data_IF_458862206286
#
_entry.id   IF_458862206286
#
_cell.length_a   1.000
_cell.length_b   1.000
_cell.length_c   1.000
_cell.angle_alpha   90.00
_cell.angle_beta   90.00
_cell.angle_gamma   90.00
#
_symmetry.space_group_name_H-M   'P 1'
#
loop_
_entity.id
_entity.type
_entity.pdbx_description
1 polymer ?
#
# COMPACT_ATOMS: atom_id res chain seq x y z
N UNK A 1 3.24 -14.08 -4.67
CA UNK A 1 2.69 -13.30 -4.77
C UNK A 1 1.37 -12.65 -3.83
N UNK A 2 1.15 -11.08 -3.80
CA UNK A 2 1.17 -10.37 -2.38
C UNK A 2 -0.41 -10.50 -2.56
N UNK A 3 -1.24 -10.57 -3.83
CA UNK A 3 -2.73 -10.59 -4.25
C UNK A 3 -3.21 -12.18 -3.79
N UNK A 4 -2.35 -13.59 -3.63
CA UNK A 4 -3.30 -14.14 -3.08
C UNK A 4 -3.12 -14.17 -1.20
N UNK A 5 -2.73 -12.76 -0.99
CA UNK A 5 -2.85 -12.73 0.68
C UNK A 5 -3.99 -11.96 0.94
N UNK A 6 -5.47 -12.45 0.84
CA UNK A 6 -6.67 -11.48 0.64
C UNK A 6 -7.15 -11.14 2.03
N UNK A 7 -6.50 -11.99 3.00
CA UNK A 7 -6.80 -11.72 4.59
C UNK A 7 -5.66 -10.88 4.97
N UNK A 8 -4.52 -10.03 4.61
CA UNK A 8 -3.66 -9.81 4.76
C UNK A 8 -4.47 -8.02 5.32
N UNK A 9 -4.24 -8.00 6.63
CA UNK A 9 -4.73 -6.80 7.04
C UNK A 9 -4.03 -5.44 7.69
N UNK A 10 -2.06 -5.46 7.38
CA UNK A 10 -1.45 -4.71 7.80
C UNK A 10 -0.04 -5.39 6.84
N UNK A 11 0.44 -4.36 6.31
CA UNK A 11 1.61 -3.97 5.29
C UNK A 11 2.59 -2.96 5.79
N UNK A 12 3.59 -3.43 6.25
CA UNK A 12 5.06 -2.70 6.12
C UNK A 12 6.09 -3.13 5.54
N UNK A 13 6.33 -2.20 4.20
CA UNK A 13 6.90 -1.83 3.68
C UNK A 13 8.24 -0.50 3.48
N UNK A 14 8.02 -0.08 4.80
CA UNK A 14 8.84 1.07 5.19
C UNK A 14 10.29 0.74 4.69
N UNK A 15 11.07 1.85 4.60
CA UNK A 15 12.50 1.83 4.67
C UNK A 15 13.17 0.64 3.34
N UNK A 16 12.17 0.90 1.91
CA UNK A 16 13.13 0.18 1.72
C UNK A 16 12.73 1.32 0.03
N UNK A 17 13.67 0.59 -1.55
CA UNK A 17 13.49 1.61 -2.52
C UNK A 17 12.97 0.99 -3.63
N UNK A 18 11.62 1.09 -3.33
CA UNK A 18 10.21 1.01 -4.57
C UNK A 18 9.85 2.21 -4.61
N UNK A 19 10.03 2.12 -6.16
CA UNK A 19 9.14 3.21 -6.68
C UNK A 19 8.19 3.14 -7.47
N UNK A 20 7.45 1.68 -7.34
CA UNK A 20 5.73 1.59 -7.29
C UNK A 20 5.32 0.35 -6.90
N UNK A 21 4.13 0.71 -6.52
CA UNK A 21 3.34 -1.07 -5.82
C UNK A 21 2.53 -0.96 -7.11
N UNK A 22 2.38 -2.85 -7.08
CA UNK A 22 2.06 -3.56 -7.84
C UNK A 22 0.40 -3.11 -7.62
N UNK A 23 -0.82 -3.10 -8.64
CA UNK A 23 -2.25 -2.58 -8.52
C UNK A 23 -3.23 -3.56 -7.15
N UNK A 24 -2.12 -5.02 -7.99
CA UNK A 24 -2.60 -5.77 -7.00
C UNK A 24 -2.94 -6.28 -5.02
N UNK A 25 -2.01 -4.67 -4.86
CA UNK A 25 -2.18 -4.41 -3.45
C UNK A 25 -3.21 -3.77 -2.99
N UNK A 26 -4.44 -3.68 -3.80
CA UNK A 26 -6.02 -3.36 -3.29
C UNK A 26 -6.95 -4.35 -3.13
N UNK A 27 -6.21 -5.54 -3.78
CA UNK A 27 -7.24 -6.34 -3.85
C UNK A 27 -7.27 -7.25 -1.99
N UNK A 28 -5.90 -6.79 -1.47
CA UNK A 28 -5.89 -7.63 0.12
C UNK A 28 -7.09 -6.32 0.85
N UNK A 29 -7.08 -6.99 1.95
CA UNK A 29 -7.93 -6.37 2.79
C UNK A 29 -7.28 -5.32 4.09
N UNK A 30 -6.23 -4.82 3.57
CA UNK A 30 -5.43 -4.19 3.88
C UNK A 30 -6.16 -2.65 4.55
N UNK A 31 -5.88 -2.70 6.02
CA UNK A 31 -6.32 -1.84 6.81
C UNK A 31 -5.41 -0.39 6.68
N UNK A 32 -4.25 -0.70 6.86
CA UNK A 32 -2.77 -0.51 7.36
C UNK A 32 -1.72 -0.52 5.96
N UNK A 33 -1.49 0.53 5.81
CA UNK A 33 -0.11 0.17 4.86
C UNK A 33 0.49 1.05 5.08
N UNK A 34 2.08 0.84 5.17
CA UNK A 34 3.29 1.35 5.32
C UNK A 34 4.47 1.54 4.73
N UNK A 35 4.65 2.92 4.29
CA UNK A 35 5.60 2.88 2.91
C UNK A 35 6.01 3.91 2.68
N UNK A 36 6.25 4.61 4.18
CA UNK A 36 7.66 5.79 4.31
C UNK A 36 9.13 5.34 3.77
N UNK A 37 10.00 6.05 3.80
CA UNK A 37 11.09 6.00 3.01
C UNK A 37 11.44 4.87 1.96
N UNK A 38 10.64 5.04 1.44
CA UNK A 38 10.77 4.82 -0.27
C UNK A 38 10.91 5.95 -1.27
N UNK A 39 10.77 5.26 -2.89
CA UNK A 39 10.95 6.27 -3.87
C UNK A 39 9.58 6.20 -4.60
N UNK A 40 8.24 6.00 -3.78
CA UNK A 40 7.05 6.26 -4.15
C UNK A 40 6.91 7.65 -4.91
N UNK A 41 6.40 7.62 -6.03
CA UNK A 41 5.98 8.36 -7.21
C UNK A 41 4.48 9.02 -6.70
N UNK A 42 3.53 7.51 -6.16
CA UNK A 42 1.99 7.68 -6.26
C UNK A 42 1.87 5.92 -5.61
N UNK A 43 0.89 5.73 -5.06
CA UNK A 43 -0.04 4.76 -4.89
C UNK A 43 -1.04 4.45 -6.00
N UNK A 44 -0.96 2.96 -6.29
CA UNK A 44 -1.49 2.55 -7.29
C UNK A 44 -3.24 2.98 -6.80
N UNK A 45 -3.97 3.17 -7.98
CA UNK A 45 -5.25 3.83 -7.92
C UNK A 45 -6.44 2.61 -7.30
N UNK A 46 -5.81 1.33 -7.41
CA UNK A 46 -6.81 0.60 -6.79
C UNK A 46 -6.68 0.32 -5.21
N UNK A 47 -5.64 1.40 -4.42
CA UNK A 47 -5.26 1.98 -3.03
C UNK A 47 -6.28 3.01 -3.10
N UNK A 48 -5.97 4.15 -3.96
CA UNK A 48 -7.29 5.22 -3.92
C UNK A 48 -9.09 5.61 -4.12
N UNK A 49 -8.95 3.96 -4.71
CA UNK A 49 -10.90 3.95 -4.10
C UNK A 49 -11.12 3.80 -3.33
N UNK A 50 -10.30 2.78 -2.25
CA UNK A 50 -11.23 2.63 -0.77
C UNK A 50 -11.15 4.16 0.26
N UNK A 51 -12.07 4.48 -0.57
CA UNK A 51 -12.56 5.77 0.57
C UNK A 51 -12.87 5.16 1.91
N UNK A 52 -11.96 5.51 2.73
CA UNK A 52 -11.71 5.24 4.21
C UNK A 52 -10.63 6.05 4.31
N UNK A 53 -10.55 6.99 5.33
CA UNK A 53 -9.65 7.58 6.35
C UNK A 53 -8.25 6.94 6.56
N UNK A 54 -7.14 7.07 5.29
CA UNK A 54 -6.05 6.38 6.09
C UNK A 54 -5.19 7.66 5.90
N UNK A 55 -4.39 8.47 6.88
CA UNK A 55 -3.12 8.96 7.03
C UNK A 55 -2.53 8.22 6.10
N UNK A 56 -1.92 8.47 5.40
CA UNK A 56 -0.11 8.56 4.32
C UNK A 56 0.36 9.34 5.03
N UNK A 57 0.78 8.90 5.69
CA UNK A 57 2.41 9.86 6.68
C UNK A 57 3.00 10.10 4.95
N UNK A 58 3.12 10.67 3.75
CA UNK A 58 4.21 10.62 3.00
C UNK A 58 5.32 12.11 3.91
N UNK A 59 5.58 11.85 4.27
CA UNK A 59 7.39 12.93 4.65
C UNK A 59 8.45 12.82 3.57
#
# INVERSE_FOLDING_TARGET
SIDKLTNLTFLDISQNQLSELPSSIGDCKLSDLHVSDNFLIGLPDSIGKKKRKQEFHLK
#
